data_IF_701878205612
#
_entry.id   IF_701878205612
#
_cell.length_a   1.000
_cell.length_b   1.000
_cell.length_c   1.000
_cell.angle_alpha   90.00
_cell.angle_beta   90.00
_cell.angle_gamma   90.00
#
_symmetry.space_group_name_H-M   'P 1'
#
loop_
_entity.id
_entity.type
_entity.pdbx_description
1 polymer ?
#
# COMPACT_ATOMS: atom_id res chain seq x y z
N UNK A 1 66.33 20.28 28.82
CA UNK A 1 65.30 20.84 27.64
C UNK A 1 64.67 19.41 27.31
N UNK A 2 63.31 19.81 27.19
CA UNK A 2 62.31 18.25 27.54
C UNK A 2 60.95 19.00 26.80
N UNK A 3 60.84 17.81 25.49
CA UNK A 3 59.90 17.23 24.92
C UNK A 3 58.60 18.86 25.23
N UNK A 4 58.51 19.64 23.82
CA UNK A 4 57.28 20.27 23.38
C UNK A 4 57.21 20.68 22.11
N UNK A 5 56.98 19.42 21.65
CA UNK A 5 56.33 19.74 19.87
C UNK A 5 56.56 18.11 19.44
N UNK A 6 55.14 17.50 19.85
CA UNK A 6 54.68 16.30 19.37
C UNK A 6 53.05 16.17 19.39
N UNK A 7 52.57 17.00 19.74
CA UNK A 7 50.80 16.76 20.16
C UNK A 7 49.93 17.59 18.97
N UNK A 8 50.39 18.15 18.23
CA UNK A 8 49.52 18.95 17.39
C UNK A 8 49.11 18.23 15.52
N UNK A 9 50.12 17.27 15.82
CA UNK A 9 49.51 16.69 14.17
C UNK A 9 48.63 15.39 14.24
N UNK A 10 48.10 14.91 15.87
CA UNK A 10 47.36 13.87 15.84
C UNK A 10 46.42 14.83 15.82
N UNK A 11 45.47 15.75 16.16
CA UNK A 11 44.61 16.29 16.00
C UNK A 11 43.98 16.94 15.01
N UNK A 12 44.66 16.76 13.97
CA UNK A 12 44.00 17.05 12.63
C UNK A 12 43.41 15.55 11.68
N UNK A 13 43.73 14.49 12.54
CA UNK A 13 42.88 13.65 11.31
C UNK A 13 42.10 13.15 12.05
N UNK A 14 40.89 13.35 12.75
CA UNK A 14 39.73 13.19 12.94
C UNK A 14 38.56 13.62 12.70
N UNK A 15 38.57 15.09 11.84
CA UNK A 15 37.93 15.56 11.39
C UNK A 15 37.51 15.50 9.56
N UNK A 16 37.86 14.63 9.00
CA UNK A 16 37.78 13.85 7.35
C UNK A 16 36.94 12.84 7.17
N UNK A 17 35.77 12.70 8.54
CA UNK A 17 35.07 11.96 7.87
C UNK A 17 33.57 12.50 7.84
N UNK A 18 33.12 13.37 7.37
CA UNK A 18 31.04 12.91 7.33
C UNK A 18 31.07 13.38 5.64
N UNK A 19 31.49 12.17 4.81
CA UNK A 19 30.84 12.03 3.79
C UNK A 19 30.94 10.60 3.11
N UNK A 20 30.11 9.15 3.18
CA UNK A 20 28.87 9.57 2.31
C UNK A 20 28.14 8.54 2.91
N UNK A 21 27.71 8.66 4.17
CA UNK A 21 25.87 8.58 4.17
C UNK A 21 25.19 8.75 3.17
N UNK A 22 24.56 8.18 1.93
CA UNK A 22 23.17 8.61 1.64
C UNK A 22 21.97 9.03 2.83
N UNK A 23 21.90 9.77 3.20
CA UNK A 23 20.67 10.11 3.81
C UNK A 23 19.32 9.94 3.09
N UNK A 24 18.77 8.88 3.25
CA UNK A 24 17.00 9.57 2.77
C UNK A 24 16.45 10.90 3.75
N UNK A 25 15.57 10.96 2.79
CA UNK A 25 14.86 12.36 3.20
C UNK A 25 14.38 12.16 4.78
N UNK A 26 14.10 12.72 5.89
CA UNK A 26 13.98 12.83 6.88
C UNK A 26 12.20 13.05 6.60
N UNK A 27 11.61 13.57 5.92
CA UNK A 27 10.34 13.81 5.59
C UNK A 27 9.98 13.45 4.26
N UNK A 28 8.71 13.28 3.86
CA UNK A 28 7.84 13.12 2.81
C UNK A 28 6.78 13.87 2.19
N UNK A 29 6.65 14.06 1.40
CA UNK A 29 5.11 14.72 0.69
C UNK A 29 4.93 13.59 -0.76
N UNK A 30 3.78 13.95 -0.77
CA UNK A 30 3.41 13.59 -2.14
C UNK A 30 2.49 14.87 -2.96
N UNK A 31 2.34 14.20 -4.16
CA UNK A 31 1.23 15.71 -4.93
C UNK A 31 -0.21 15.05 -5.30
N UNK A 32 -0.89 16.00 -5.48
CA UNK A 32 -2.41 15.19 -5.61
C UNK A 32 -2.11 14.65 -6.88
N UNK A 33 -3.10 13.48 -6.22
CA UNK A 33 -3.67 12.40 -7.69
C UNK A 33 -4.98 12.62 -8.09
N UNK A 34 -4.82 13.23 -9.63
CA UNK A 34 -6.51 12.64 -9.73
C UNK A 34 -6.22 11.86 -11.78
N UNK A 35 -6.80 10.73 -11.46
CA UNK A 35 -6.99 9.59 -12.50
C UNK A 35 -9.13 9.24 -12.73
N UNK A 36 -9.02 8.41 -13.92
CA UNK A 36 -9.77 7.85 -14.49
C UNK A 36 -9.92 6.50 -14.55
N UNK A 37 -11.12 5.50 -14.09
CA UNK A 37 -11.53 4.12 -14.17
C UNK A 37 -12.24 3.84 -15.27
N UNK A 38 -12.01 3.33 -16.44
CA UNK A 38 -12.91 2.58 -17.50
C UNK A 38 -13.19 1.23 -17.29
N UNK A 39 -13.89 0.93 -18.00
CA UNK A 39 -14.24 -0.60 -18.36
C UNK A 39 -13.05 -0.74 -19.64
N UNK A 40 -12.35 -2.03 -19.31
CA UNK A 40 -11.53 -2.05 -20.92
C UNK A 40 -11.63 -2.23 -22.18
N UNK A 41 -13.33 -3.08 -22.20
CA UNK A 41 -13.47 -2.98 -23.52
C UNK A 41 -14.62 -1.89 -24.20
N UNK A 42 -15.18 -1.23 -22.86
CA UNK A 42 -16.70 -0.82 -23.59
C UNK A 42 -16.23 0.33 -23.45
N UNK A 43 -15.14 1.00 -22.98
CA UNK A 43 -14.57 2.44 -22.50
C UNK A 43 -15.64 3.01 -22.12
N UNK A 44 -16.49 2.32 -20.99
CA UNK A 44 -16.80 3.85 -20.89
C UNK A 44 -16.79 3.87 -19.16
N UNK A 45 -16.88 4.82 -18.34
CA UNK A 45 -16.58 4.83 -16.88
C UNK A 45 -16.85 3.91 -15.71
N UNK A 46 -16.38 3.57 -14.92
CA UNK A 46 -16.71 3.17 -13.88
C UNK A 46 -17.06 3.59 -12.43
N UNK A 47 -17.56 3.71 -12.05
CA UNK A 47 -18.20 4.26 -10.80
C UNK A 47 -18.11 3.23 -9.85
N UNK A 48 -18.10 3.84 -7.91
CA UNK A 48 -18.26 2.57 -7.35
C UNK A 48 -16.55 1.77 -7.59
N UNK A 49 -15.52 2.43 -8.23
CA UNK A 49 -14.43 1.31 -7.91
C UNK A 49 -13.62 2.18 -6.76
N UNK A 50 -13.44 1.15 -5.60
CA UNK A 50 -12.96 1.48 -4.38
C UNK A 50 -11.08 1.22 -4.96
N UNK A 51 -10.47 2.34 -4.64
CA UNK A 51 -9.41 2.54 -5.02
C UNK A 51 -8.28 3.11 -3.61
N UNK A 52 -7.77 2.21 -3.33
CA UNK A 52 -6.47 2.51 -2.17
C UNK A 52 -4.91 2.70 -2.63
N UNK A 53 -4.21 3.84 -2.09
CA UNK A 53 -3.24 3.95 -2.01
C UNK A 53 -1.79 3.43 -1.26
N UNK A 54 -0.96 3.82 -1.31
CA UNK A 54 -0.09 3.18 -0.21
C UNK A 54 1.14 3.58 -0.61
N UNK A 55 1.88 4.24 0.01
CA UNK A 55 3.42 4.84 0.42
C UNK A 55 4.06 3.96 1.06
N UNK A 56 5.12 2.66 0.99
CA UNK A 56 5.51 1.54 1.39
C UNK A 56 6.76 2.27 1.86
N UNK A 57 7.17 1.85 3.10
CA UNK A 57 8.66 1.93 3.65
C UNK A 57 9.54 0.66 3.60
N UNK A 58 10.35 0.84 2.93
CA UNK A 58 10.88 -0.45 3.30
C UNK A 58 12.26 -0.48 3.53
N UNK A 59 12.92 -1.63 4.24
CA UNK A 59 14.36 -1.76 5.32
C UNK A 59 14.95 -3.16 4.81
N UNK A 60 15.68 -3.16 5.75
CA UNK A 60 17.03 -4.71 5.90
C UNK A 60 17.92 -4.68 5.11
N UNK A 61 18.37 -5.62 5.19
CA UNK A 61 19.89 -5.77 4.56
C UNK A 61 19.87 -5.44 2.60
N UNK A 62 18.62 -6.38 2.62
CA UNK A 62 18.53 -6.09 1.08
C UNK A 62 17.82 -4.68 0.62
N UNK A 63 17.00 -3.98 1.50
CA UNK A 63 16.69 -2.73 1.01
C UNK A 63 15.43 -2.83 0.83
N UNK A 64 14.61 -4.12 0.56
CA UNK A 64 13.44 -4.77 -0.13
C UNK A 64 12.46 -5.19 0.73
N UNK A 65 12.83 -5.41 2.17
CA UNK A 65 11.58 -5.31 3.41
C UNK A 65 11.13 -4.64 3.76
N UNK A 66 9.30 -4.78 3.45
CA UNK A 66 8.57 -3.86 4.23
C UNK A 66 8.96 -3.72 5.64
N UNK A 67 9.09 -2.68 5.94
CA UNK A 67 9.28 -2.14 7.59
C UNK A 67 7.91 -0.99 7.74
N UNK A 68 6.93 -0.99 7.33
CA UNK A 68 5.60 -0.09 7.73
C UNK A 68 4.96 0.75 6.45
N UNK A 69 4.41 1.81 6.91
CA UNK A 69 3.67 2.77 6.14
C UNK A 69 3.68 4.10 5.89
N UNK A 70 4.20 4.57 5.04
CA UNK A 70 4.14 6.27 5.49
C UNK A 70 2.66 6.98 5.49
N UNK A 71 2.16 6.98 4.41
CA UNK A 71 0.56 6.91 4.35
C UNK A 71 -0.51 5.47 3.66
N UNK A 72 -1.73 5.58 3.79
CA UNK A 72 -2.57 4.74 3.31
C UNK A 72 -3.72 5.60 3.28
N UNK A 73 -4.25 5.72 2.28
CA UNK A 73 -5.19 6.02 1.55
C UNK A 73 -6.10 5.39 0.85
N UNK A 74 -7.73 5.97 1.19
CA UNK A 74 -8.48 5.34 0.24
C UNK A 74 -9.97 6.00 -0.41
N UNK A 75 -10.26 6.17 -1.40
CA UNK A 75 -11.49 6.61 -2.37
C UNK A 75 -12.55 5.72 -2.85
N UNK A 76 -13.69 6.02 -3.96
CA UNK A 76 -14.42 5.63 -4.66
C UNK A 76 -14.35 6.63 -5.84
N UNK A 77 -14.23 6.08 -6.96
CA UNK A 77 -14.40 6.88 -7.97
C UNK A 77 -15.98 7.00 -8.24
N UNK A 78 -16.03 8.14 -8.84
CA UNK A 78 -17.48 9.23 -9.24
C UNK A 78 -18.48 8.37 -10.36
N UNK A 79 -19.63 8.83 -11.07
CA UNK A 79 -20.28 8.50 -11.90
C UNK A 79 -19.29 8.85 -13.13
N UNK A 80 -18.49 9.32 -13.40
CA UNK A 80 -17.61 9.53 -14.57
C UNK A 80 -16.17 8.68 -14.18
N UNK A 81 -16.04 7.93 -13.59
CA UNK A 81 -15.48 7.31 -13.68
C UNK A 81 -13.96 7.48 -12.76
N UNK A 82 -14.03 8.81 -12.21
CA UNK A 82 -13.28 9.67 -11.68
C UNK A 82 -12.64 9.32 -10.08
N UNK A 83 -11.42 9.49 -9.61
CA UNK A 83 -11.27 9.17 -8.43
C UNK A 83 -9.65 10.52 -8.05
N UNK A 84 -9.83 10.81 -6.95
CA UNK A 84 -8.62 11.57 -6.18
C UNK A 84 -8.09 11.53 -5.42
N UNK A 85 -7.16 11.77 -4.89
CA UNK A 85 -6.20 12.11 -3.40
C UNK A 85 -6.02 13.24 -3.46
N UNK A 86 -5.98 13.80 -2.19
CA UNK A 86 -5.13 15.00 -1.68
C UNK A 86 -3.76 15.21 -1.53
N UNK A 87 -3.36 16.15 -2.13
CA UNK A 87 -1.54 16.16 -1.43
C UNK A 87 -1.47 15.99 -0.35
N UNK A 88 -0.24 15.78 0.23
CA UNK A 88 -0.05 15.54 1.78
C UNK A 88 1.53 15.45 2.03
N UNK A 89 2.07 16.11 3.11
CA UNK A 89 3.59 16.33 3.01
C UNK A 89 3.48 17.23 4.77
N UNK A 90 5.06 17.05 4.77
CA UNK A 90 6.06 17.04 6.18
C UNK A 90 5.38 15.95 6.90
N UNK A 91 5.55 14.80 6.28
CA UNK A 91 5.24 13.64 7.32
C UNK A 91 6.60 13.07 7.39
N UNK A 92 7.12 12.89 9.07
CA UNK A 92 8.23 12.59 9.40
C UNK A 92 8.33 11.30 9.16
N UNK A 93 9.90 10.18 8.73
CA UNK A 93 10.00 9.16 8.70
C UNK A 93 10.36 8.51 9.52
N UNK A 94 9.53 7.28 9.84
CA UNK A 94 9.49 6.71 11.73
C UNK A 94 11.06 5.73 10.96
N UNK A 95 10.93 4.88 9.89
CA UNK A 95 11.58 3.83 10.01
C UNK A 95 11.67 3.64 8.26
N UNK A 96 12.87 2.73 7.57
CA UNK A 96 12.88 2.70 6.25
C UNK A 96 12.82 3.64 5.56
N UNK A 97 12.56 3.65 4.31
CA UNK A 97 12.47 4.89 3.24
C UNK A 97 11.53 4.02 2.07
N UNK A 98 11.03 5.23 1.33
CA UNK A 98 10.56 5.46 0.04
C UNK A 98 11.20 4.74 -1.07
N UNK A 99 10.67 3.38 -1.91
CA UNK A 99 11.34 3.37 -3.15
C UNK A 99 10.32 3.91 -4.05
N UNK A 100 10.77 3.98 -5.90
CA UNK A 100 10.55 4.33 -7.13
C UNK A 100 8.91 3.36 -7.12
N UNK A 101 8.07 2.50 -6.27
CA UNK A 101 6.95 2.09 -6.57
C UNK A 101 5.56 2.85 -5.92
N UNK A 102 6.51 3.70 -5.27
CA UNK A 102 5.16 4.36 -4.66
C UNK A 102 4.55 5.30 -5.49
N UNK A 103 3.42 5.68 -5.27
CA UNK A 103 2.00 4.77 -4.30
C UNK A 103 1.76 3.74 -5.35
N UNK A 104 1.53 2.87 -4.15
CA UNK A 104 1.20 1.35 -5.02
C UNK A 104 -0.65 1.35 -4.88
N UNK A 105 -1.18 1.34 -6.06
CA UNK A 105 -2.79 1.27 -5.82
C UNK A 105 -2.98 -0.11 -6.00
N UNK A 106 -4.84 -0.17 -5.06
CA UNK A 106 -5.15 -1.48 -5.47
C UNK A 106 -6.88 -0.98 -5.69
N UNK A 107 -6.94 -1.36 -6.76
CA UNK A 107 -8.46 -0.98 -7.63
C UNK A 107 -9.41 -2.31 -7.70
N UNK A 108 -10.32 -2.00 -6.88
CA UNK A 108 -11.31 -3.21 -7.06
C UNK A 108 -12.89 -3.00 -7.33
N UNK A 109 -13.68 -3.60 -7.65
CA UNK A 109 -14.85 -3.29 -7.80
C UNK A 109 -15.53 -4.92 -8.35
N UNK A 110 -16.75 -5.79 -7.62
CA UNK A 110 -17.21 -6.59 -7.66
C UNK A 110 -17.26 -6.93 -9.40
N UNK A 111 -17.44 -8.00 -9.80
CA UNK A 111 -17.33 -8.35 -11.47
C UNK A 111 -16.02 -8.36 -12.41
N UNK A 112 -15.15 -7.09 -11.48
CA UNK A 112 -14.04 -7.09 -12.28
C UNK A 112 -12.62 -7.72 -11.94
N UNK A 113 -11.47 -7.89 -12.69
CA UNK A 113 -10.60 -8.39 -12.17
C UNK A 113 -9.70 -7.28 -11.25
N UNK A 114 -9.29 -6.89 -10.13
CA UNK A 114 -8.21 -6.10 -9.27
C UNK A 114 -7.51 -6.10 -9.97
N UNK A 115 -7.06 -5.25 -10.14
CA UNK A 115 -5.44 -3.84 -10.48
C UNK A 115 -4.65 -3.35 -9.43
N UNK A 116 -3.45 -4.15 -9.53
CA UNK A 116 -2.35 -3.77 -8.77
C UNK A 116 -1.93 -2.49 -9.64
N UNK A 117 -1.64 -1.56 -9.29
CA UNK A 117 -0.38 -0.54 -10.20
C UNK A 117 0.37 -0.22 -9.38
N UNK A 118 1.88 0.51 -9.90
CA UNK A 118 2.83 1.10 -9.55
C UNK A 118 3.61 2.11 -10.33
N UNK A 119 4.08 2.82 -9.45
CA UNK A 119 5.10 3.44 -10.41
C UNK A 119 6.44 2.66 -11.36
N UNK A 120 6.78 2.93 -12.00
CA UNK A 120 8.14 2.48 -12.79
C UNK A 120 9.03 1.99 -12.13
N UNK A 121 9.32 0.75 -11.98
CA UNK A 121 10.58 -0.03 -11.45
C UNK A 121 12.45 0.50 -11.69
N UNK A 122 12.46 1.42 -11.19
CA UNK A 122 14.04 2.15 -11.59
C UNK A 122 14.96 1.39 -10.71
N UNK A 123 15.89 0.66 -10.83
CA UNK A 123 16.97 -0.04 -10.21
C UNK A 123 17.99 1.31 -9.27
N UNK A 124 17.85 2.40 -9.44
CA UNK A 124 18.63 4.02 -8.64
C UNK A 124 16.98 4.05 -7.86
N UNK A 125 17.52 4.04 -6.57
CA UNK A 125 16.58 4.56 -5.35
C UNK A 125 16.22 6.34 -5.50
N UNK A 126 14.81 6.59 -5.76
CA UNK A 126 14.52 8.17 -5.83
C UNK A 126 14.88 9.01 -4.47
N UNK A 127 15.97 9.46 -4.20
CA UNK A 127 15.84 10.34 -3.16
C UNK A 127 15.51 11.26 -3.07
N UNK A 128 14.22 11.48 -3.83
CA UNK A 128 13.34 12.81 -3.56
C UNK A 128 12.17 12.85 -2.67
N UNK A 129 12.07 14.11 -2.06
CA UNK A 129 11.30 13.47 -0.69
C UNK A 129 10.06 13.84 -0.89
N UNK A 130 9.99 14.66 -2.12
CA UNK A 130 8.21 14.78 -3.01
C UNK A 130 7.96 13.35 -4.08
N UNK A 131 7.23 12.83 -3.66
CA UNK A 131 6.49 11.76 -4.26
C UNK A 131 5.72 11.92 -5.39
N UNK A 132 5.19 11.71 -6.68
CA UNK A 132 4.46 11.74 -7.50
C UNK A 132 3.95 10.24 -7.96
N UNK A 133 2.76 10.54 -8.78
CA UNK A 133 2.34 9.03 -9.25
C UNK A 133 2.42 9.45 -10.57
N UNK A 134 2.82 8.36 -10.83
CA UNK A 134 2.90 8.07 -13.18
C UNK A 134 1.81 8.14 -13.15
N UNK A 135 0.54 7.43 -12.51
CA UNK A 135 -0.73 7.47 -12.65
C UNK A 135 -1.75 9.02 -12.70
N UNK A 136 -0.95 9.88 -12.27
CA UNK A 136 -1.62 11.16 -12.03
C UNK A 136 -1.70 11.74 -13.43
N UNK A 137 -3.02 12.15 -14.13
CA UNK A 137 -3.44 12.29 -15.09
C UNK A 137 -3.96 11.20 -16.48
N UNK A 138 -4.09 9.96 -15.69
CA UNK A 138 -4.11 8.85 -16.43
C UNK A 138 -5.31 8.23 -16.38
N UNK A 139 -5.83 7.41 -17.30
CA UNK A 139 -6.89 6.39 -17.55
C UNK A 139 -6.79 5.13 -17.60
N UNK A 140 -7.41 4.50 -16.08
CA UNK A 140 -7.22 3.04 -15.83
C UNK A 140 -7.94 2.33 -16.60
N UNK A 141 -7.76 1.29 -17.36
CA UNK A 141 -8.87 0.33 -17.80
C UNK A 141 -8.64 -1.21 -16.75
N UNK A 142 -9.93 -1.48 -16.13
CA UNK A 142 -10.31 -2.04 -15.78
C UNK A 142 -11.25 -3.45 -16.78
N UNK A 143 -11.02 -5.23 -16.66
CA UNK A 143 -11.55 -5.55 -17.21
C UNK A 143 -12.57 -6.12 -16.29
N UNK A 144 -13.50 -6.93 -16.88
CA UNK A 144 -15.20 -7.67 -16.27
C UNK A 144 -13.83 -8.99 -16.25
N UNK A 145 -14.63 -9.96 -15.58
CA UNK A 145 -13.33 -10.93 -15.00
C UNK A 145 -15.21 -11.99 -15.98
N UNK A 146 -14.05 -12.27 -16.94
CA UNK A 146 -14.87 -13.80 -17.55
C UNK A 146 -14.45 -14.98 -17.36
N UNK A 147 -13.74 -15.34 -15.85
CA UNK A 147 -13.58 -17.07 -16.05
C UNK A 147 -14.74 -17.46 -14.66
N UNK A 148 -14.37 -18.64 -14.46
CA UNK A 148 -15.06 -19.26 -13.36
C UNK A 148 -15.49 -18.37 -11.91
N UNK A 149 -16.39 -19.37 -10.86
CA UNK A 149 -16.05 -18.55 -10.04
C UNK A 149 -15.24 -19.06 -8.84
N UNK A 150 -14.68 -20.61 -8.87
CA UNK A 150 -13.24 -20.38 -8.27
C UNK A 150 -12.00 -19.57 -9.05
N UNK A 151 -12.00 -19.50 -10.30
CA UNK A 151 -11.20 -18.20 -10.96
C UNK A 151 -10.91 -17.32 -10.12
N UNK A 152 -12.50 -16.86 -9.52
CA UNK A 152 -12.74 -15.60 -9.14
C UNK A 152 -12.59 -15.54 -7.76
N UNK A 153 -13.12 -16.22 -7.02
CA UNK A 153 -12.21 -16.39 -5.88
C UNK A 153 -10.83 -16.43 -5.37
N UNK A 154 -10.06 -17.21 -6.48
CA UNK A 154 -8.46 -17.10 -6.83
C UNK A 154 -8.40 -15.33 -6.63
N UNK A 155 -8.80 -14.53 -7.60
CA UNK A 155 -8.34 -13.58 -8.01
C UNK A 155 -8.66 -12.26 -6.99
N UNK A 156 -9.67 -13.03 -5.94
CA UNK A 156 -10.25 -12.09 -4.94
C UNK A 156 -8.64 -12.29 -3.38
N UNK A 157 -8.60 -13.88 -3.81
CA UNK A 157 -8.11 -14.32 -2.94
C UNK A 157 -6.53 -13.61 -2.85
N UNK A 158 -6.06 -13.57 -4.10
CA UNK A 158 -4.21 -12.73 -4.40
C UNK A 158 -4.88 -10.79 -4.23
N UNK A 159 -5.73 -10.31 -4.14
CA UNK A 159 -6.33 -8.89 -3.85
C UNK A 159 -6.05 -9.10 -2.23
N UNK A 160 -6.69 -9.82 -1.56
CA UNK A 160 -6.27 -10.32 -0.09
C UNK A 160 -4.92 -10.34 0.65
N UNK A 161 -4.29 -10.86 -0.26
CA UNK A 161 -2.78 -10.79 0.31
C UNK A 161 -2.04 -9.59 -0.43
N UNK A 162 -2.64 -8.97 -1.48
CA UNK A 162 -1.88 -8.03 -1.94
C UNK A 162 -2.20 -6.90 -0.53
N UNK A 163 -3.47 -6.51 0.25
CA UNK A 163 -4.08 -5.54 1.15
C UNK A 163 -3.21 -6.47 2.43
N UNK A 164 -2.99 -7.56 2.92
CA UNK A 164 -2.95 -8.05 3.88
C UNK A 164 -1.43 -7.74 3.87
N UNK A 165 -0.25 -7.60 2.87
CA UNK A 165 0.64 -7.08 2.84
C UNK A 165 0.90 -5.41 2.62
N UNK A 166 0.11 -5.05 1.86
CA UNK A 166 -0.34 -3.48 2.49
C UNK A 166 -0.14 -2.93 3.38
N UNK A 167 -1.30 -3.76 4.65
CA UNK A 167 -1.95 -3.30 6.06
C UNK A 167 -0.81 -3.63 6.63
N UNK A 168 0.34 -4.18 6.85
CA UNK A 168 1.12 -5.07 7.52
C UNK A 168 0.65 -6.09 8.48
N UNK A 169 -0.51 -6.37 8.27
CA UNK A 169 -1.30 -7.62 9.39
C UNK A 169 -0.31 -8.47 10.13
N UNK A 170 0.52 -9.07 9.16
CA UNK A 170 1.73 -10.11 9.60
C UNK A 170 2.59 -9.33 10.55
N UNK A 171 2.06 -8.22 10.96
CA UNK A 171 3.16 -7.56 11.90
C UNK A 171 2.64 -6.88 12.88
N UNK A 172 1.23 -6.98 13.06
CA UNK A 172 0.25 -6.76 14.05
C UNK A 172 -0.14 -4.96 13.90
N UNK A 173 -0.31 -4.81 12.63
CA UNK A 173 -0.58 -3.14 12.67
C UNK A 173 -0.45 -2.98 13.18
N UNK A 174 0.77 -2.20 13.47
CA UNK A 174 0.86 -0.71 14.92
C UNK A 174 0.41 0.22 14.59
N UNK A 175 0.08 0.53 13.11
CA UNK A 175 -0.50 1.86 13.20
C UNK A 175 -1.98 2.15 12.33
N UNK A 176 -2.76 1.12 12.71
CA UNK A 176 -4.06 0.73 12.91
C UNK A 176 -4.49 1.47 11.19
N UNK A 177 -3.33 0.90 10.07
CA UNK A 177 -3.91 1.10 8.49
C UNK A 177 -5.28 0.32 8.33
N UNK A 178 -5.68 -0.58 8.97
CA UNK A 178 -7.05 -1.25 8.43
C UNK A 178 -8.31 0.02 8.83
N UNK A 179 -8.18 1.20 9.57
CA UNK A 179 -9.20 1.98 10.12
C UNK A 179 -8.86 3.02 8.39
N UNK A 180 -7.76 2.89 7.80
CA UNK A 180 -7.32 3.79 6.43
C UNK A 180 -8.13 3.23 5.55
N UNK A 181 -8.81 2.06 5.04
CA UNK A 181 -9.09 1.15 3.90
C UNK A 181 -10.12 0.42 4.60
N UNK A 182 -11.43 1.20 5.24
CA UNK A 182 -12.44 0.25 5.47
C UNK A 182 -13.69 -0.14 4.47
N UNK A 183 -13.43 0.27 3.35
CA UNK A 183 -14.51 -0.06 1.90
C UNK A 183 -13.46 -1.25 1.45
N UNK A 184 -12.90 -1.02 1.29
CA UNK A 184 -11.33 -1.76 0.34
C UNK A 184 -11.72 -3.47 1.42
N UNK A 185 -11.77 -3.43 2.79
CA UNK A 185 -11.60 -4.53 3.72
C UNK A 185 -13.03 -5.23 3.68
N UNK A 186 -14.27 -4.17 3.89
CA UNK A 186 -15.43 -4.58 3.97
C UNK A 186 -15.91 -5.39 2.46
N UNK A 187 -15.41 -5.50 1.33
CA UNK A 187 -15.76 -5.59 0.55
C UNK A 187 -14.83 -7.06 0.03
N UNK A 188 -13.80 -7.02 0.80
CA UNK A 188 -13.03 -8.62 0.66
C UNK A 188 -13.76 -9.39 1.58
N UNK A 189 -14.22 -8.87 2.72
CA UNK A 189 -15.56 -9.44 3.78
C UNK A 189 -16.56 -10.10 3.02
N UNK A 190 -17.08 -9.12 1.94
CA UNK A 190 -18.46 -9.28 1.86
C UNK A 190 -18.26 -10.71 1.15
N UNK A 191 -17.32 -10.54 -0.02
CA UNK A 191 -16.88 -11.30 -1.04
C UNK A 191 -16.20 -12.68 -0.52
N UNK A 192 -15.23 -12.88 0.79
CA UNK A 192 -15.49 -13.91 1.39
C UNK A 192 -16.74 -14.60 2.02
N UNK A 193 -17.55 -14.29 2.40
CA UNK A 193 -19.00 -14.20 3.17
C UNK A 193 -19.92 -15.31 1.32
N UNK A 194 -19.80 -14.58 0.72
CA UNK A 194 -20.57 -15.19 -0.63
C UNK A 194 -20.12 -16.38 -0.94
N UNK A 195 -18.52 -16.48 -1.09
CA UNK A 195 -17.79 -17.90 -1.90
C UNK A 195 -18.05 -18.63 -0.46
N UNK A 196 -18.24 -18.68 0.77
CA UNK A 196 -18.38 -19.53 1.61
C UNK A 196 -20.06 -20.39 1.21
N UNK A 197 -20.34 -19.38 0.94
CA UNK A 197 -21.96 -19.79 1.01
C UNK A 197 -22.58 -20.02 -0.27
N UNK A 198 -21.51 -20.04 -1.15
CA UNK A 198 -21.46 -20.69 -2.39
C UNK A 198 -20.71 -22.38 -2.30
N UNK A 199 -20.26 -22.42 -1.25
CA UNK A 199 -19.53 -23.34 -1.24
C UNK A 199 -18.30 -23.67 -2.27
N UNK A 200 -18.01 -22.27 -2.55
CA UNK A 200 -16.34 -22.00 -3.06
C UNK A 200 -15.27 -22.33 -2.80
N UNK A 201 -14.24 -23.03 -3.53
CA UNK A 201 -13.18 -23.94 -2.98
C UNK A 201 -11.95 -23.29 -3.42
N UNK A 202 -11.09 -22.53 -3.20
CA UNK A 202 -9.69 -22.24 -3.58
C UNK A 202 -8.64 -23.70 -4.02
N UNK A 203 -8.08 -23.42 -4.84
CA UNK A 203 -7.44 -24.72 -5.48
C UNK A 203 -5.76 -24.72 -4.99
N UNK A 204 -5.10 -25.72 -5.01
CA UNK A 204 -4.00 -25.93 -5.01
C UNK A 204 -3.67 -26.11 -3.63
N UNK A 205 -2.17 -25.38 -3.05
CA UNK A 205 -1.93 -25.03 -2.19
C UNK A 205 -3.23 -24.42 -1.08
N UNK A 206 -3.56 -23.86 -1.39
CA UNK A 206 -4.46 -22.44 -0.59
C UNK A 206 -5.96 -23.30 -0.46
N UNK A 207 -6.28 -24.76 -1.11
CA UNK A 207 -7.12 -25.57 -0.24
C UNK A 207 -7.62 -25.16 0.94
N UNK A 208 -9.00 -24.98 1.33
CA UNK A 208 -8.90 -24.87 3.14
C UNK A 208 -8.60 -23.24 3.47
N UNK A 209 -7.74 -22.87 2.69
CA UNK A 209 -7.71 -21.29 3.23
C UNK A 209 -8.84 -20.26 2.88
N UNK A 210 -9.05 -19.28 3.41
CA UNK A 210 -10.25 -18.25 2.81
C UNK A 210 -9.87 -16.71 2.60
N UNK A 211 -10.36 -16.25 1.80
CA UNK A 211 -10.19 -14.72 1.87
C UNK A 211 -10.31 -14.11 3.06
N UNK A 212 -9.24 -13.29 3.16
CA UNK A 212 -9.41 -12.30 4.09
C UNK A 212 -10.26 -11.37 4.71
N UNK A 213 -10.76 -11.48 6.24
CA UNK A 213 -11.85 -10.78 6.76
C UNK A 213 -11.78 -10.03 7.74
N UNK A 214 -12.76 -9.07 7.95
CA UNK A 214 -12.58 -7.83 9.17
C UNK A 214 -12.30 -8.95 10.46
N UNK A 215 -12.79 -10.25 11.25
CA UNK A 215 -12.31 -11.31 12.23
C UNK A 215 -10.85 -11.44 11.69
N UNK A 216 -10.22 -11.44 10.72
CA UNK A 216 -9.08 -12.01 10.66
C UNK A 216 -8.23 -10.71 11.30
N UNK A 217 -8.28 -9.40 11.18
CA UNK A 217 -7.28 -8.22 11.04
C UNK A 217 -6.85 -8.65 12.89
N UNK A 218 -5.82 -8.42 12.87
CA UNK A 218 -4.87 -8.37 14.36
C UNK A 218 -5.46 -7.68 15.23
N UNK A 219 -5.74 -8.18 16.24
CA UNK A 219 -5.98 -7.01 17.68
C UNK A 219 -4.74 -6.38 18.17
N UNK A 220 -5.27 -5.21 18.11
CA UNK A 220 -4.16 -3.81 18.65
C UNK A 220 -4.88 -2.95 19.95
N UNK A 221 -4.90 -3.49 21.27
CA UNK A 221 -5.07 -2.63 22.09
C UNK A 221 -5.58 -1.15 21.89
N UNK A 222 -4.47 -0.54 21.04
CA UNK A 222 -4.39 0.99 20.46
C UNK A 222 -4.83 1.23 19.26
N UNK A 223 -5.48 0.44 19.00
CA UNK A 223 -6.43 0.40 17.89
C UNK A 223 -8.01 0.78 18.22
N UNK A 224 -8.09 0.20 19.23
CA UNK A 224 -10.07 -0.30 19.84
C UNK A 224 -9.88 -1.50 18.90
N UNK A 225 -11.64 -1.95 19.13
CA UNK A 225 -12.60 -2.53 18.44
C UNK A 225 -12.74 -2.75 16.74
N UNK A 226 -11.93 -3.75 16.21
CA UNK A 226 -12.32 -3.91 14.93
C UNK A 226 -13.80 -3.99 14.75
N UNK A 227 -14.40 -5.20 15.48
CA UNK A 227 -16.04 -5.61 15.29
C UNK A 227 -16.71 -3.57 15.35
N UNK A 228 -16.22 -2.80 16.40
CA UNK A 228 -17.60 -1.71 16.74
C UNK A 228 -17.11 -1.25 15.28
N UNK A 229 -15.29 -0.56 14.89
CA UNK A 229 -15.29 0.26 13.71
C UNK A 229 -16.48 -0.35 12.54
N UNK A 230 -16.11 -1.65 11.94
CA UNK A 230 -16.71 -2.40 10.88
C UNK A 230 -18.42 -2.25 10.52
N UNK A 231 -18.93 -2.02 12.04
CA UNK A 231 -20.36 -2.30 12.27
C UNK A 231 -21.19 -1.70 11.55
N UNK A 232 -20.84 -0.02 10.79
CA UNK A 232 -21.38 0.74 10.25
C UNK A 232 -21.10 0.67 8.84
N UNK A 233 -20.41 -0.24 8.24
CA UNK A 233 -19.63 -0.46 6.92
C UNK A 233 -19.99 -1.94 7.00
N UNK A 234 -20.85 -2.83 7.44
CA UNK A 234 -20.97 -4.10 7.20
C UNK A 234 -22.74 -4.18 7.18
N UNK A 235 -23.54 -3.13 7.45
CA UNK A 235 -24.36 -3.35 7.38
C UNK A 235 -24.96 -3.05 5.52
#
# INVERSE_FOLDING_TARGET
>A
MKQRTNLLCLLFMFMALPACAAEYPPTYSAEAIEAWVIDAETKKPIEGVIVTANWELVGGFEGNTPVGQMKVLETVTDKDGKFTFSAWGSEPRKKGYLRNRDPQFLLFKPSYEYRRLVNEVSSKISMASLRRSEWNGKTIGMKLFKGTQEEYAEHIYRLGSDMDSMLDFARGDKDCNWKKTPRMLTALHKMSLHFEAQGTKLKGWRLGQRIIRTDDIPHNAKCGSVEEFFRSYLQ
#
